data_IF_730898211337
#
_entry.id   IF_730898211337
#
_cell.length_a   1.000
_cell.length_b   1.000
_cell.length_c   1.000
_cell.angle_alpha   90.00
_cell.angle_beta   90.00
_cell.angle_gamma   90.00
#
_symmetry.space_group_name_H-M   'P 1'
#
loop_
_entity.id
_entity.type
_entity.pdbx_description
1 polymer ?
#
# COMPACT_ATOMS: atom_id res chain seq x y z
N UNK A 1 5.44 -21.48 -10.57
CA UNK A 1 5.73 -22.11 -9.29
C UNK A 1 4.71 -21.51 -8.53
N UNK A 2 4.45 -22.82 -7.90
CA UNK A 2 3.23 -22.63 -6.71
C UNK A 2 4.01 -21.16 -5.75
N UNK A 3 2.35 -20.17 -5.61
CA UNK A 3 3.03 -19.31 -4.64
C UNK A 3 3.09 -19.82 -2.79
N UNK A 4 2.68 -20.83 -2.79
CA UNK A 4 2.73 -21.45 -1.39
C UNK A 4 4.21 -22.29 -1.10
N UNK A 5 4.55 -22.70 -2.24
CA UNK A 5 6.18 -23.46 -2.73
C UNK A 5 7.24 -21.57 -2.43
N UNK A 6 6.95 -20.84 -2.86
CA UNK A 6 7.45 -19.84 -3.42
C UNK A 6 7.41 -18.87 -1.60
N UNK A 7 6.55 -18.70 -1.06
CA UNK A 7 6.68 -17.80 -0.20
C UNK A 7 6.70 -18.42 1.14
N UNK A 8 6.45 -19.69 1.56
CA UNK A 8 6.63 -21.23 2.84
C UNK A 8 5.87 -20.49 3.76
N UNK A 9 6.53 -19.92 4.94
CA UNK A 9 5.70 -19.48 6.48
C UNK A 9 5.15 -18.51 5.67
N UNK A 10 5.19 -17.58 5.38
CA UNK A 10 4.56 -16.19 4.74
C UNK A 10 3.08 -16.79 4.14
N UNK A 11 3.36 -17.44 3.00
CA UNK A 11 2.24 -17.85 3.03
C UNK A 11 0.76 -18.38 4.01
N UNK A 12 1.58 -19.18 4.99
CA UNK A 12 1.05 -19.87 5.82
C UNK A 12 0.93 -18.43 7.03
N UNK A 13 1.01 -17.81 7.10
CA UNK A 13 1.16 -16.76 8.01
C UNK A 13 0.37 -15.39 7.96
N UNK A 14 0.40 -15.38 6.59
CA UNK A 14 -0.73 -14.27 6.48
C UNK A 14 -2.08 -14.85 6.42
N UNK A 15 -3.07 -14.12 6.71
CA UNK A 15 -4.60 -14.33 7.23
C UNK A 15 -5.02 -13.80 6.02
N UNK A 16 -4.54 -13.00 5.32
CA UNK A 16 -5.56 -11.75 4.54
C UNK A 16 -5.86 -12.03 3.61
N UNK A 17 -6.84 -12.31 2.55
CA UNK A 17 -7.61 -12.78 1.44
C UNK A 17 -6.24 -11.83 0.16
N UNK A 18 -6.05 -10.61 0.28
CA UNK A 18 -5.36 -9.41 -0.35
C UNK A 18 -3.73 -9.80 -0.03
N UNK A 19 -3.16 -10.17 0.98
CA UNK A 19 -2.06 -10.95 1.08
C UNK A 19 -1.46 -11.82 -0.13
N UNK A 20 -2.32 -12.55 0.10
CA UNK A 20 -2.30 -13.93 -0.67
C UNK A 20 -2.46 -13.70 -2.40
N UNK A 21 -3.43 -12.68 -2.55
CA UNK A 21 -3.67 -12.35 -3.98
C UNK A 21 -2.14 -11.97 -4.17
N UNK A 22 -2.06 -11.08 -3.87
CA UNK A 22 -0.44 -10.11 -4.04
C UNK A 22 0.72 -11.27 -3.92
N UNK A 23 0.79 -12.08 -3.10
CA UNK A 23 1.80 -13.41 -3.42
C UNK A 23 1.90 -14.19 -4.53
N UNK A 24 0.34 -14.23 -4.88
CA UNK A 24 -0.07 -15.04 -6.13
C UNK A 24 0.86 -13.90 -7.03
N UNK A 25 0.12 -13.36 -7.40
CA UNK A 25 0.74 -12.11 -8.71
C UNK A 25 2.20 -12.51 -8.66
N UNK A 26 2.80 -12.13 -7.88
CA UNK A 26 4.52 -12.12 -7.22
C UNK A 26 4.92 -13.02 -7.54
N UNK A 27 4.05 -14.16 -6.92
CA UNK A 27 5.54 -15.24 -7.53
C UNK A 27 4.80 -15.89 -9.57
N UNK A 28 3.83 -15.11 -9.83
CA UNK A 28 3.76 -15.95 -11.22
C UNK A 28 4.41 -14.64 -12.06
N UNK A 29 4.27 -13.20 -11.86
CA UNK A 29 5.28 -12.31 -12.53
C UNK A 29 6.90 -12.29 -12.38
N UNK A 30 7.23 -13.64 -11.12
CA UNK A 30 8.60 -13.64 -10.88
C UNK A 30 9.20 -11.86 -10.26
N UNK A 31 8.07 -10.81 -9.72
CA UNK A 31 8.58 -9.70 -9.08
C UNK A 31 7.94 -9.36 -7.81
N UNK A 32 8.47 -8.30 -7.12
CA UNK A 32 8.26 -7.58 -6.02
C UNK A 32 7.96 -6.69 -5.75
N UNK A 33 7.88 -6.12 -7.05
CA UNK A 33 7.72 -4.77 -7.35
C UNK A 33 6.31 -3.93 -7.13
N UNK A 34 5.99 -2.66 -6.38
CA UNK A 34 5.37 -2.18 -6.16
C UNK A 34 5.68 -0.83 -7.12
N UNK A 35 4.86 -0.69 -7.96
CA UNK A 35 5.08 0.77 -9.02
C UNK A 35 4.62 2.31 -8.04
N UNK A 36 5.56 3.20 -7.57
CA UNK A 36 4.57 4.25 -7.88
C UNK A 36 4.81 5.14 -8.96
N UNK A 37 3.31 5.31 -9.64
CA UNK A 37 2.57 5.75 -10.53
C UNK A 37 2.41 7.39 -10.15
N UNK A 38 3.36 8.00 -9.76
CA UNK A 38 3.27 9.51 -9.54
C UNK A 38 2.60 10.51 -10.61
N UNK A 39 2.03 10.44 -11.78
CA UNK A 39 1.70 11.13 -12.92
C UNK A 39 0.33 11.45 -12.90
N UNK A 40 -0.11 12.47 -13.07
CA UNK A 40 -0.98 13.97 -13.53
C UNK A 40 -2.01 13.28 -14.65
N UNK A 41 -1.81 12.21 -14.98
CA UNK A 41 -2.97 12.34 -16.72
C UNK A 41 -3.35 10.84 -15.96
N UNK A 42 -4.61 10.82 -16.54
CA UNK A 42 -5.22 9.30 -17.14
C UNK A 42 -4.48 9.08 -17.83
N UNK A 43 -4.83 9.27 -18.89
CA UNK A 43 -3.93 8.73 -20.52
C UNK A 43 -2.67 8.45 -20.47
N UNK A 44 -1.75 9.23 -19.50
CA UNK A 44 -0.34 8.52 -19.05
C UNK A 44 -0.38 7.53 -17.81
N UNK A 45 -1.35 7.34 -16.99
CA UNK A 45 -1.61 6.16 -16.23
C UNK A 45 -1.64 5.14 -16.78
N UNK A 46 -2.69 4.78 -18.13
CA UNK A 46 -3.34 3.60 -18.97
C UNK A 46 -1.82 3.36 -19.49
N UNK A 47 -1.49 4.17 -20.23
CA UNK A 47 -0.54 3.72 -21.10
C UNK A 47 1.13 3.32 -20.47
N UNK A 48 1.17 3.91 -19.28
CA UNK A 48 2.22 2.98 -18.32
C UNK A 48 1.65 2.02 -17.93
N UNK A 49 0.50 1.58 -17.69
CA UNK A 49 0.10 0.08 -17.09
C UNK A 49 0.92 -0.68 -18.15
N UNK A 50 -0.24 -0.31 -18.90
CA UNK A 50 0.00 -1.51 -20.11
C UNK A 50 1.31 -1.69 -20.84
N UNK A 51 2.43 -0.80 -20.68
CA UNK A 51 4.06 -0.73 -20.88
C UNK A 51 4.42 -1.85 -19.48
N UNK A 52 4.31 -1.89 -18.20
CA UNK A 52 4.61 -2.18 -17.01
C UNK A 52 4.07 -3.31 -16.24
N UNK A 53 3.11 -3.47 -16.97
CA UNK A 53 2.39 -4.25 -16.19
C UNK A 53 2.20 -5.64 -15.75
N UNK A 54 2.90 -6.33 -17.22
CA UNK A 54 3.57 -7.69 -16.44
C UNK A 54 4.50 -8.15 -15.91
N UNK A 55 5.53 -6.79 -15.60
CA UNK A 55 6.48 -7.00 -14.81
C UNK A 55 6.51 -6.53 -13.13
N UNK A 56 5.41 -5.69 -12.76
CA UNK A 56 5.30 -5.57 -11.71
C UNK A 56 4.14 -6.55 -10.49
N UNK A 57 3.67 -6.19 -9.35
CA UNK A 57 3.15 -7.05 -8.97
C UNK A 57 1.77 -6.17 -7.95
N UNK A 58 1.86 -4.89 -8.42
CA UNK A 58 0.87 -3.66 -7.57
C UNK A 58 1.11 -2.39 -8.70
N UNK A 59 0.37 -1.70 -8.37
CA UNK A 59 0.38 -0.34 -8.54
C UNK A 59 -0.16 0.63 -7.93
N UNK A 60 1.22 1.75 -6.83
CA UNK A 60 0.78 2.32 -6.25
C UNK A 60 0.59 4.21 -7.14
N UNK A 61 -0.81 4.41 -6.21
CA UNK A 61 -1.55 5.57 -6.81
C UNK A 61 -1.70 6.77 -5.61
N UNK A 62 -1.69 8.24 -6.23
CA UNK A 62 -1.98 9.46 -5.81
C UNK A 62 -3.18 9.80 -6.50
N UNK A 63 -4.27 9.97 -6.56
CA UNK A 63 -5.91 9.91 -7.07
C UNK A 63 -5.71 11.48 -7.00
N UNK A 64 -5.48 11.83 -6.36
CA UNK A 64 -5.40 13.25 -5.56
C UNK A 64 -4.54 13.97 -6.46
N UNK A 65 -3.59 13.34 -7.13
CA UNK A 65 -2.15 14.41 -7.96
C UNK A 65 -2.92 13.92 -9.61
N UNK A 66 -3.93 13.41 -9.71
CA UNK A 66 -4.56 13.52 -11.13
C UNK A 66 -5.63 14.93 -11.23
N UNK A 67 -4.75 15.55 -12.73
CA UNK A 67 -5.50 16.75 -12.67
C UNK A 67 -6.88 16.52 -13.93
N UNK A 68 -6.84 15.04 -14.44
CA UNK A 68 -7.76 15.24 -15.71
C UNK A 68 -9.15 13.82 -15.20
N UNK A 69 -9.03 14.17 -13.84
CA UNK A 69 -10.11 13.07 -13.52
C UNK A 69 -11.82 13.06 -13.74
N UNK A 70 -11.54 11.81 -13.73
CA UNK A 70 -13.09 11.74 -13.96
C UNK A 70 -13.63 10.39 -13.42
N UNK A 71 -14.92 9.90 -13.16
CA UNK A 71 -15.00 8.78 -12.58
C UNK A 71 -14.96 7.75 -14.18
N UNK A 72 -15.37 8.06 -14.93
CA UNK A 72 -15.33 7.58 -16.85
C UNK A 72 -13.69 7.34 -16.71
N UNK A 73 -12.60 8.16 -16.73
CA UNK A 73 -11.29 8.32 -17.04
C UNK A 73 -11.00 7.32 -16.16
N UNK A 74 -11.11 7.25 -14.83
CA UNK A 74 -10.32 6.68 -14.06
C UNK A 74 -10.85 4.87 -13.96
N UNK A 75 -11.99 4.92 -14.40
CA UNK A 75 -12.50 3.20 -14.69
C UNK A 75 -11.71 3.01 -15.54
N UNK A 76 -10.91 4.03 -16.90
CA UNK A 76 -9.97 2.92 -17.44
C UNK A 76 -8.69 2.77 -17.15
N UNK A 77 -8.50 3.40 -16.67
CA UNK A 77 -6.93 3.09 -15.12
C UNK A 77 -7.24 1.54 -14.49
N UNK A 78 -8.72 1.38 -13.56
CA UNK A 78 -8.89 0.14 -13.11
C UNK A 78 -8.85 -0.42 -13.74
N UNK A 79 -9.32 -0.73 -14.92
CA UNK A 79 -9.71 -1.76 -15.82
C UNK A 79 -8.11 -2.03 -16.72
N UNK A 80 -7.09 -1.27 -17.07
CA UNK A 80 -5.70 -1.26 -17.44
C UNK A 80 -5.16 -2.31 -16.58
N UNK A 81 -5.30 -1.48 -14.93
CA UNK A 81 -4.58 -2.49 -13.62
C UNK A 81 -5.56 -4.05 -13.79
N UNK A 82 -6.74 -3.58 -13.76
CA UNK A 82 -6.85 -5.04 -13.95
C UNK A 82 -7.04 -6.26 -14.94
N UNK A 83 -6.98 -5.87 -15.89
CA UNK A 83 -6.03 -6.20 -17.11
C UNK A 83 -4.74 -6.90 -17.25
N UNK A 84 -4.22 -6.89 -16.04
CA UNK A 84 -2.59 -7.12 -15.86
C UNK A 84 -2.79 -7.81 -14.49
N UNK A 85 -3.90 -8.20 -14.06
CA UNK A 85 -3.70 -8.43 -12.83
C UNK A 85 -2.98 -7.68 -11.37
N UNK A 86 -2.86 -6.27 -11.56
CA UNK A 86 -2.56 -5.65 -10.24
C UNK A 86 -3.42 -5.27 -9.43
N UNK A 87 -2.88 -5.49 -8.39
CA UNK A 87 -3.33 -4.53 -7.13
C UNK A 87 -3.15 -3.11 -7.23
N UNK A 88 -4.29 -2.55 -6.94
CA UNK A 88 -4.43 -1.04 -7.03
C UNK A 88 -4.60 -0.64 -5.26
N UNK A 89 -3.05 -0.19 -5.04
CA UNK A 89 -2.71 0.73 -3.70
C UNK A 89 -3.11 2.04 -3.50
N UNK A 90 -3.80 2.84 -3.13
CA UNK A 90 -3.83 3.70 -3.49
C UNK A 90 -3.31 4.99 -1.82
N UNK A 91 -2.20 5.38 -1.85
CA UNK A 91 -1.00 5.57 -0.93
C UNK A 91 -2.20 7.23 -0.32
N UNK A 92 -2.93 7.10 0.17
CA UNK A 92 -3.55 8.20 0.55
C UNK A 92 -3.63 8.82 1.98
N UNK A 93 -2.80 7.96 3.09
CA UNK A 93 -2.24 8.12 4.30
C UNK A 93 -3.69 8.88 4.69
N UNK A 94 -4.31 8.32 5.14
CA UNK A 94 -5.29 8.23 6.04
C UNK A 94 -4.94 8.95 7.30
N UNK A 95 -5.33 10.27 7.93
CA UNK A 95 -4.91 10.28 9.11
C UNK A 95 -6.04 11.08 10.54
N UNK A 96 -7.24 11.27 9.94
CA UNK A 96 -8.03 11.45 10.61
C UNK A 96 -8.76 10.38 11.49
N UNK A 97 -10.07 10.93 12.39
CA UNK A 97 -10.64 9.84 13.09
C UNK A 97 -11.65 8.67 12.25
N UNK A 98 -11.75 7.58 12.94
CA UNK A 98 -12.87 6.47 11.68
C UNK A 98 -13.34 6.90 11.17
N UNK A 99 -14.79 8.13 11.82
CA UNK A 99 -15.94 8.28 10.82
C UNK A 99 -15.38 9.07 9.90
N UNK A 100 -14.60 10.05 10.02
CA UNK A 100 -14.06 11.02 9.16
C UNK A 100 -13.48 10.34 7.66
N UNK A 101 -12.55 9.38 8.22
CA UNK A 101 -11.58 8.54 7.41
C UNK A 101 -12.66 7.74 6.46
N UNK A 102 -13.60 7.01 7.02
CA UNK A 102 -14.54 6.39 7.05
C UNK A 102 -15.48 7.37 5.32
N UNK A 103 -16.07 8.59 5.78
CA UNK A 103 -16.33 9.62 4.35
C UNK A 103 -15.73 10.09 3.67
N UNK A 104 -14.35 9.60 4.08
CA UNK A 104 -13.40 10.57 3.20
C UNK A 104 -12.73 8.96 2.05
N UNK A 105 -13.19 7.88 2.07
CA UNK A 105 -12.96 6.89 1.22
C UNK A 105 -14.40 6.47 0.51
N UNK A 106 -15.40 7.42 0.50
CA UNK A 106 -16.60 7.37 -0.05
C UNK A 106 -16.20 8.67 -1.15
N UNK A 107 -15.85 9.71 -0.67
CA UNK A 107 -16.07 11.12 -1.03
C UNK A 107 -15.68 11.21 -2.98
N UNK A 108 -15.32 12.11 -3.27
CA UNK A 108 -15.12 12.68 -4.79
C UNK A 108 -14.52 11.65 -5.96
N UNK A 109 -13.44 10.73 -5.08
CA UNK A 109 -12.61 10.04 -5.69
C UNK A 109 -13.09 8.23 -5.55
N UNK A 110 -14.22 8.06 -4.81
CA UNK A 110 -14.92 7.18 -4.27
C UNK A 110 -13.54 5.68 -4.33
N UNK A 111 -12.86 5.93 -3.43
CA UNK A 111 -11.65 4.93 -3.25
C UNK A 111 -11.94 3.73 -2.71
N UNK A 112 -13.22 3.65 -1.90
CA UNK A 112 -13.81 2.35 -1.61
C UNK A 112 -14.36 1.26 -2.62
N UNK A 113 -14.55 2.24 -3.58
CA UNK A 113 -14.94 1.43 -5.26
C UNK A 113 -14.08 0.41 -6.24
N UNK A 114 -12.87 1.00 -5.76
CA UNK A 114 -11.40 0.98 -6.86
C UNK A 114 -10.18 0.37 -5.84
N UNK A 115 -10.17 0.69 -5.48
CA UNK A 115 -8.88 0.77 -4.37
C UNK A 115 -8.79 -0.60 -3.80
N UNK A 116 -7.84 -1.48 -3.95
CA UNK A 116 -7.55 -2.87 -3.03
C UNK A 116 -6.98 -2.54 -1.88
N UNK A 117 -6.09 -1.49 -1.87
CA UNK A 117 -5.21 -0.98 -0.31
C UNK A 117 -5.75 0.10 -0.57
N UNK A 118 -5.11 0.73 1.04
CA UNK A 118 -4.93 1.89 1.30
C UNK A 118 -4.11 2.21 2.63
N UNK A 119 -3.14 2.95 2.30
CA UNK A 119 -2.46 4.09 3.52
C UNK A 119 -2.65 4.74 4.69
N UNK A 120 -2.89 4.44 6.13
CA UNK A 120 -3.13 4.84 7.16
C UNK A 120 -1.97 5.59 8.17
N UNK A 121 -2.29 6.85 9.21
CA UNK A 121 -1.63 6.96 9.65
C UNK A 121 -2.13 6.37 11.60
N UNK A 122 -1.49 5.40 12.29
CA UNK A 122 -2.41 5.69 13.44
C UNK A 122 -2.14 6.75 14.39
N UNK A 123 -1.94 8.01 14.12
CA UNK A 123 -1.64 9.13 14.51
C UNK A 123 -3.24 9.72 15.50
N UNK A 124 -4.93 9.25 14.73
CA UNK A 124 -5.84 9.64 14.91
C UNK A 124 -6.08 8.76 15.98
N UNK A 125 -5.91 7.42 16.43
CA UNK A 125 -6.10 6.26 17.34
C UNK A 125 -6.20 4.79 16.42
N UNK A 126 -6.20 3.51 16.85
CA UNK A 126 -6.92 2.52 16.19
C UNK A 126 -7.90 2.55 15.41
N UNK A 127 -9.12 3.16 15.88
CA UNK A 127 -10.24 3.17 15.03
C UNK A 127 -9.84 3.84 14.04
N UNK A 128 -9.67 4.47 13.11
CA UNK A 128 -9.37 4.91 11.88
C UNK A 128 -9.01 3.76 10.93
N UNK A 129 -8.85 2.01 11.50
CA UNK A 129 -8.89 0.90 10.71
C UNK A 129 -10.05 0.51 10.41
N UNK A 130 -11.05 0.52 11.34
CA UNK A 130 -12.15 0.47 11.40
C UNK A 130 -13.27 0.98 10.73
N UNK A 131 -12.71 2.25 10.99
CA UNK A 131 -13.62 3.19 9.84
C UNK A 131 -13.24 3.03 8.26
N UNK A 132 -12.09 3.13 7.85
CA UNK A 132 -11.66 2.89 6.56
C UNK A 132 -12.45 1.21 6.13
N UNK A 133 -12.13 0.43 6.89
CA UNK A 133 -12.61 -0.99 6.43
C UNK A 133 -14.13 -0.88 6.14
N UNK A 134 -14.69 -0.04 7.32
CA UNK A 134 -16.32 0.41 6.96
C UNK A 134 -16.68 0.93 5.40
N UNK A 135 -15.62 1.55 5.32
CA UNK A 135 -16.23 2.23 3.66
C UNK A 135 -15.96 1.25 2.88
N UNK A 136 -15.03 0.33 2.46
CA UNK A 136 -15.52 -1.01 2.00
C UNK A 136 -16.49 -1.51 2.15
N UNK A 137 -17.25 -2.21 3.65
CA UNK A 137 -18.09 -2.59 3.52
C UNK A 137 -19.32 -1.95 3.14
N UNK A 138 -19.45 -0.72 2.95
CA UNK A 138 -20.48 0.20 2.29
C UNK A 138 -20.96 -0.71 0.63
N UNK A 139 -19.74 -0.76 0.28
CA UNK A 139 -19.95 -1.65 -1.41
C UNK A 139 -19.32 -2.74 -1.42
N UNK A 140 -19.25 -3.50 -0.59
CA UNK A 140 -19.28 -5.13 -0.33
C UNK A 140 -17.83 -5.45 -0.89
N UNK A 141 -17.01 -4.84 -0.86
CA UNK A 141 -15.43 -4.83 -1.67
C UNK A 141 -14.42 -5.72 -0.09
N UNK A 142 -13.63 -6.20 -0.08
CA UNK A 142 -12.53 -6.78 0.66
C UNK A 142 -11.23 -6.14 0.10
N UNK A 143 -11.00 -4.71 1.00
CA UNK A 143 -9.76 -3.90 1.16
C UNK A 143 -9.13 -4.46 1.93
N UNK A 144 -7.88 -4.11 2.18
CA UNK A 144 -6.68 -3.61 3.06
C UNK A 144 -6.02 -2.12 3.59
N UNK A 145 -5.78 -2.26 4.87
CA UNK A 145 -4.95 -1.47 4.81
C UNK A 145 -2.71 -1.33 5.57
N UNK A 146 -2.64 -0.95 4.80
CA UNK A 146 -1.24 -0.55 5.22
C UNK A 146 -0.85 0.42 6.43
N UNK A 147 -0.50 0.44 7.44
CA UNK A 147 -0.60 1.32 8.31
C UNK A 147 1.19 2.05 8.48
N UNK A 148 1.31 3.34 8.45
CA UNK A 148 2.62 3.83 8.79
C UNK A 148 3.58 3.17 9.42
N UNK A 149 4.03 2.65 9.68
CA UNK A 149 5.32 2.52 10.59
C UNK A 149 5.82 3.00 11.29
N UNK A 150 6.71 3.30 10.00
CA UNK A 150 7.68 4.59 9.58
C UNK A 150 7.63 5.51 8.42
N UNK A 151 8.53 6.69 8.07
CA UNK A 151 8.05 7.46 7.25
C UNK A 151 9.86 7.40 6.51
N UNK A 152 10.25 7.61 5.27
CA UNK A 152 11.26 7.84 4.91
C UNK A 152 11.89 9.48 4.58
N UNK A 153 10.72 10.22 5.17
CA UNK A 153 11.18 11.99 5.23
C UNK A 153 12.04 12.12 6.30
N UNK A 154 13.09 13.15 6.11
CA UNK A 154 14.14 13.47 7.08
C UNK A 154 13.02 14.10 8.09
N UNK A 155 13.04 14.23 9.49
CA UNK A 155 12.78 15.20 10.78
C UNK A 155 11.22 14.62 11.05
N UNK A 156 10.79 13.71 10.59
CA UNK A 156 9.65 12.71 10.89
C UNK A 156 9.40 12.60 12.77
N UNK A 157 8.44 12.99 12.82
CA UNK A 157 8.24 12.32 14.25
C UNK A 157 7.56 11.46 14.63
N UNK A 158 7.37 10.60 13.91
CA UNK A 158 7.40 8.79 14.17
C UNK A 158 8.57 8.26 14.91
N UNK A 159 8.33 8.01 16.12
CA UNK A 159 9.30 7.39 17.24
C UNK A 159 9.28 5.65 16.97
N UNK A 160 10.30 5.44 17.66
CA UNK A 160 9.89 3.86 17.91
C UNK A 160 8.63 3.27 18.86
N UNK A 161 8.92 4.34 19.92
CA UNK A 161 7.02 4.35 20.15
C UNK A 161 5.87 4.08 19.63
N UNK A 162 5.92 5.42 18.68
CA UNK A 162 4.80 4.96 17.36
C UNK A 162 4.85 3.57 16.77
N UNK A 163 5.83 3.28 16.44
CA UNK A 163 6.48 2.11 15.59
C UNK A 163 5.79 1.37 16.66
N UNK A 164 6.08 0.85 17.83
CA UNK A 164 5.28 -0.57 18.41
C UNK A 164 3.88 -0.39 18.55
N UNK A 165 3.61 0.87 18.65
CA UNK A 165 1.98 0.83 18.60
C UNK A 165 1.43 0.54 17.76
N UNK A 166 1.65 0.99 16.77
CA UNK A 166 1.43 0.89 15.10
C UNK A 166 1.17 -0.79 14.85
N UNK A 167 2.23 -1.21 15.06
CA UNK A 167 2.47 -2.41 14.94
C UNK A 167 1.63 -3.25 15.88
N UNK A 168 1.61 -3.03 17.50
CA UNK A 168 0.35 -3.80 17.43
C UNK A 168 -0.91 -3.41 17.55
N UNK A 169 -1.80 -2.14 17.10
CA UNK A 169 -2.52 -2.34 16.20
C UNK A 169 -2.87 -2.97 15.30
N UNK A 170 -2.31 -3.07 14.02
CA UNK A 170 -1.99 -3.69 12.86
C UNK A 170 -1.94 -5.72 13.35
N UNK A 171 -1.80 -5.93 14.12
CA UNK A 171 -1.36 -7.33 14.87
C UNK A 171 -2.51 -7.72 15.22
N UNK A 172 -3.51 -6.77 15.83
CA UNK A 172 -4.86 -6.86 16.31
C UNK A 172 -6.06 -6.76 15.04
N UNK A 173 -5.53 -6.06 14.16
CA UNK A 173 -6.37 -5.92 13.27
C UNK A 173 -6.91 -7.14 12.26
N UNK A 174 -7.97 -7.76 11.83
CA UNK A 174 -8.00 -8.30 10.64
C UNK A 174 -8.14 -7.39 9.14
N UNK A 175 -8.18 -6.22 9.13
CA UNK A 175 -8.28 -5.50 8.21
C UNK A 175 -6.95 -4.71 8.10
N UNK A 176 -5.42 -5.14 8.47
CA UNK A 176 -4.36 -4.57 8.11
C UNK A 176 -3.47 -5.54 7.33
N UNK A 177 -3.21 -5.37 6.40
CA UNK A 177 -2.74 -6.27 5.70
C UNK A 177 -0.91 -5.85 6.20
N UNK A 178 -0.38 -4.83 6.51
CA UNK A 178 1.17 -4.88 6.44
C UNK A 178 1.62 -3.52 6.88
N UNK A 179 2.82 -3.19 6.76
CA UNK A 179 2.83 -1.91 7.13
C UNK A 179 4.12 -1.03 6.63
N UNK A 180 3.89 0.08 6.25
CA UNK A 180 5.14 0.77 5.73
C UNK A 180 6.16 1.26 6.41
N UNK A 181 7.67 0.71 6.22
CA UNK A 181 8.52 0.78 6.33
C UNK A 181 9.48 2.19 6.01
N UNK A 182 10.24 2.18 6.84
CA UNK A 182 11.46 3.34 5.87
C UNK A 182 12.36 2.33 4.72
N UNK A 183 13.03 1.46 5.36
CA UNK A 183 13.61 0.47 3.81
C UNK A 183 15.32 1.26 3.94
N UNK A 184 15.62 2.37 4.96
CA UNK A 184 16.96 3.20 4.65
C UNK A 184 18.08 2.05 4.59
N UNK A 185 17.85 1.16 5.20
CA UNK A 185 18.89 0.36 5.83
C UNK A 185 18.62 -1.46 5.68
N UNK A 186 19.72 -2.18 5.37
CA UNK A 186 19.09 -3.65 6.08
C UNK A 186 18.83 -3.94 6.95
N UNK A 187 19.48 -3.28 8.03
CA UNK A 187 19.20 -3.40 9.95
C UNK A 187 18.06 -2.61 10.40
N UNK A 188 17.91 -1.89 9.50
CA UNK A 188 16.01 -1.26 9.69
C UNK A 188 15.09 -1.87 9.37
N UNK A 189 15.48 -2.32 7.75
CA UNK A 189 14.57 -3.40 7.42
C UNK A 189 14.18 -4.67 8.30
N UNK A 190 15.40 -5.27 9.09
CA UNK A 190 15.61 -6.65 9.45
C UNK A 190 14.78 -5.86 11.12
N UNK A 191 15.67 -4.72 11.84
CA UNK A 191 14.78 -4.72 13.14
C UNK A 191 13.43 -4.61 12.79
N UNK A 192 12.75 -4.31 11.73
CA UNK A 192 11.18 -4.25 11.44
C UNK A 192 10.46 -5.14 11.28
N UNK A 193 11.14 -6.22 10.50
CA UNK A 193 11.07 -7.54 10.20
C UNK A 193 10.79 -8.22 12.05
N UNK A 194 11.87 -8.31 12.48
CA UNK A 194 12.11 -8.86 13.50
C UNK A 194 10.91 -8.26 14.82
N UNK A 195 10.25 -7.33 15.00
CA UNK A 195 8.92 -6.53 15.38
C UNK A 195 7.53 -7.04 14.79
N UNK A 196 7.90 -7.14 13.40
CA UNK A 196 6.34 -7.40 12.36
C UNK A 196 6.09 -9.35 12.74
N UNK A 197 7.21 -9.90 12.56
CA UNK A 197 6.85 -11.30 12.45
C UNK A 197 6.64 -11.57 11.07
N UNK A 198 6.61 -12.67 10.38
CA UNK A 198 5.47 -13.58 9.55
C UNK A 198 4.04 -13.27 8.97
N UNK A 199 3.27 -12.91 9.96
CA UNK A 199 1.87 -12.67 9.80
C UNK A 199 1.58 -11.59 8.61
N UNK A 200 2.74 -10.36 8.70
CA UNK A 200 1.73 -9.35 7.82
C UNK A 200 3.45 -8.89 6.87
N UNK A 201 2.40 -8.25 5.98
CA UNK A 201 3.45 -7.85 4.82
C UNK A 201 4.37 -6.63 5.30
N UNK A 202 5.47 -5.96 4.82
CA UNK A 202 6.34 -4.77 4.99
C UNK A 202 6.68 -4.33 3.82
N UNK A 203 6.22 -3.15 3.36
CA UNK A 203 6.39 -2.49 2.01
C UNK A 203 7.18 -1.55 2.32
N UNK A 204 8.59 -0.88 1.48
CA UNK A 204 9.13 -0.22 1.88
C UNK A 204 9.38 1.01 0.54
N UNK A 205 9.02 2.37 0.70
CA UNK A 205 9.21 3.34 -0.23
C UNK A 205 10.34 3.73 -0.26
N UNK A 206 10.28 4.99 -1.60
CA UNK A 206 11.70 5.47 -2.39
C UNK A 206 12.54 4.07 -2.59
N UNK A 207 12.68 3.09 -3.13
CA UNK A 207 13.21 2.32 -4.04
C UNK A 207 13.72 3.02 -5.60
N UNK A 208 14.96 3.79 -5.52
CA UNK A 208 15.78 4.27 -6.83
C UNK A 208 17.04 3.58 -6.63
N UNK A 209 17.05 3.01 -8.44
CA UNK A 209 18.71 2.65 -8.18
C UNK A 209 19.69 4.01 -8.52
N UNK A 210 19.32 4.90 -9.09
CA UNK A 210 19.60 6.06 -9.91
C UNK A 210 20.04 7.18 -8.37
N UNK A 211 19.23 6.97 -7.27
CA UNK A 211 19.61 8.31 -6.65
C UNK A 211 19.73 7.64 -5.55
N UNK A 212 20.62 9.25 -4.67
CA UNK A 212 21.45 8.85 -3.25
C UNK A 212 20.53 9.72 -2.41
N UNK A 213 20.06 10.92 -2.58
CA UNK A 213 18.61 11.23 -2.00
C UNK A 213 18.18 11.97 -2.80
N UNK A 214 16.59 12.44 -2.75
CA UNK A 214 15.12 12.60 -3.26
C UNK A 214 15.05 14.12 -2.45
N UNK A 215 14.61 14.78 -3.52
CA UNK A 215 14.17 16.48 -3.23
C UNK A 215 13.43 16.37 -1.75
N UNK A 216 13.55 17.36 -1.58
CA UNK A 216 12.45 17.55 -0.31
C UNK A 216 12.45 16.72 1.38
N UNK A 217 13.99 15.96 1.04
CA UNK A 217 14.54 15.41 2.38
C UNK A 217 13.95 14.05 2.30
N UNK A 218 13.55 13.72 0.79
CA UNK A 218 13.50 11.51 0.82
C UNK A 218 14.65 10.88 0.83
N UNK A 219 14.36 10.42 1.48
CA UNK A 219 15.13 8.54 1.68
C UNK A 219 14.87 7.97 0.42
N UNK A 220 15.88 7.46 -0.20
CA UNK A 220 15.73 6.56 -1.39
C UNK A 220 16.27 5.22 -0.37
N UNK A 221 15.38 3.69 -0.03
CA UNK A 221 15.82 2.73 -0.24
C UNK A 221 16.64 2.08 -1.27
N UNK A 222 17.94 0.85 -0.36
CA UNK A 222 18.37 -0.12 -0.94
C UNK A 222 17.64 -0.75 -1.75
N UNK A 223 17.12 -1.72 -3.08
CA UNK A 223 17.01 -2.32 -3.17
C UNK A 223 16.81 -3.89 -2.95
#
# INVERSE_FOLDING_TARGET
MRADEVWGARWRGCAHPLSHRFMETAAEKGTLVVLAADLSSTGELVSLIHQVGPHIAALKTHVDMVEDFSQEAWQEVVDAAHSHDLMLFEDRKFADIGRVSQTQMGGIYDIRSWADIVTAHRVSGPDIVDGIAAGWDEVRRIGGVFLLAQMSSRGNLLSDGYTDETIATGAASPHVLGYIGNGSSPDEISSLRGKVGDGKMIWTPGVNLSAEEGVLGQRYGHP
#
